data_IF_483916211221
#
_entry.id   IF_483916211221
#
_cell.length_a   1.000
_cell.length_b   1.000
_cell.length_c   1.000
_cell.angle_alpha   90.00
_cell.angle_beta   90.00
_cell.angle_gamma   90.00
#
_symmetry.space_group_name_H-M   'P 1'
#
loop_
_entity.id
_entity.type
_entity.pdbx_description
1 polymer ?
#
# COMPACT_ATOMS: atom_id res chain seq x y z
N UNK A 1 7.04 4.03 11.25
CA UNK A 1 7.54 2.89 11.85
C UNK A 1 8.37 3.21 12.38
N UNK A 2 8.79 2.50 13.10
CA UNK A 2 9.79 2.39 14.40
C UNK A 2 10.79 3.37 14.02
N UNK A 3 11.44 4.51 15.18
CA UNK A 3 12.66 4.91 15.10
C UNK A 3 14.13 3.89 14.33
N UNK A 4 14.34 4.35 13.22
CA UNK A 4 15.65 3.38 13.05
C UNK A 4 15.12 1.75 12.99
N UNK A 5 14.23 1.81 12.59
CA UNK A 5 14.03 0.09 11.97
C UNK A 5 14.37 -0.35 10.93
N UNK A 6 14.41 -1.83 11.48
CA UNK A 6 15.03 -2.49 9.93
C UNK A 6 13.58 -2.70 9.37
N UNK A 7 12.11 -2.61 9.59
CA UNK A 7 10.55 -2.92 8.77
C UNK A 7 10.24 -0.97 8.11
N UNK A 8 9.97 -1.33 7.24
CA UNK A 8 9.75 0.15 7.14
C UNK A 8 8.44 -0.12 6.35
N UNK A 9 7.42 -0.16 6.92
CA UNK A 9 6.44 -0.08 5.67
C UNK A 9 5.95 1.00 5.41
N UNK A 10 5.81 0.95 3.89
CA UNK A 10 5.40 1.77 3.32
C UNK A 10 4.61 1.60 1.98
N UNK A 11 3.39 2.64 1.63
CA UNK A 11 2.98 2.24 0.11
C UNK A 11 3.76 2.48 -1.05
N UNK A 12 3.01 1.77 -2.08
CA UNK A 12 4.29 1.87 -3.32
C UNK A 12 3.36 2.65 -4.20
N UNK A 13 3.65 4.26 -4.40
CA UNK A 13 2.61 5.23 -4.94
C UNK A 13 3.26 5.61 -6.18
N UNK A 14 1.99 5.61 -7.38
CA UNK A 14 2.85 6.52 -8.69
C UNK A 14 1.94 7.62 -9.06
N UNK A 15 3.22 8.62 -9.77
CA UNK A 15 2.74 9.79 -9.53
C UNK A 15 3.13 10.49 -11.03
N UNK A 16 2.94 11.25 -11.71
CA UNK A 16 3.67 12.01 -12.85
C UNK A 16 5.05 11.44 -13.40
N UNK A 17 5.77 11.65 -11.86
CA UNK A 17 7.43 11.48 -11.87
C UNK A 17 7.66 10.30 -11.87
N UNK A 18 6.50 8.73 -11.84
CA UNK A 18 6.84 7.88 -12.34
C UNK A 18 6.26 6.63 -10.71
N UNK A 19 7.07 5.68 -10.66
CA UNK A 19 6.44 4.52 -9.42
C UNK A 19 7.40 4.38 -8.69
N UNK A 20 6.87 4.13 -7.13
CA UNK A 20 7.78 3.45 -6.31
C UNK A 20 8.25 4.44 -4.95
N UNK A 21 7.93 6.00 -4.55
CA UNK A 21 7.77 6.94 -3.73
C UNK A 21 6.59 6.95 -3.59
N UNK A 22 6.23 7.04 -2.15
CA UNK A 22 5.12 7.77 -1.33
C UNK A 22 5.71 9.12 -1.88
N UNK A 23 4.58 9.83 -2.55
CA UNK A 23 4.52 11.38 -3.07
C UNK A 23 3.31 12.05 -2.93
N UNK A 24 3.05 13.04 -2.28
CA UNK A 24 2.01 13.49 -2.19
C UNK A 24 1.27 14.38 -3.48
N UNK A 25 2.09 13.95 -4.85
CA UNK A 25 1.23 14.49 -5.78
C UNK A 25 0.42 12.87 -6.67
N UNK A 26 0.36 11.63 -5.54
CA UNK A 26 0.14 10.45 -6.25
C UNK A 26 -1.01 10.39 -5.96
N UNK A 27 -1.89 10.03 -6.91
CA UNK A 27 -3.08 9.18 -6.70
C UNK A 27 -3.49 7.72 -7.18
N UNK A 28 -2.61 6.99 -6.79
CA UNK A 28 -2.35 5.58 -7.47
C UNK A 28 -1.75 4.84 -6.58
N UNK A 29 -2.64 3.94 -6.03
CA UNK A 29 -1.24 2.72 -5.24
C UNK A 29 -1.37 1.68 -5.82
N UNK A 30 -0.05 1.04 -6.16
CA UNK A 30 0.41 -0.56 -6.24
C UNK A 30 0.67 -1.01 -5.53
N UNK A 31 0.82 -1.10 -4.77
CA UNK A 31 0.93 -1.98 -3.35
C UNK A 31 1.53 -1.57 -1.76
N UNK A 32 1.67 -2.40 -1.12
CA UNK A 32 2.42 -1.94 0.25
C UNK A 32 3.55 -2.79 0.46
N UNK A 33 4.83 -2.46 0.96
CA UNK A 33 5.72 -3.21 1.20
C UNK A 33 6.73 -2.99 2.43
N UNK A 34 7.12 -3.94 2.87
CA UNK A 34 7.30 -4.16 4.54
C UNK A 34 8.35 -3.39 4.69
N UNK A 35 9.23 -3.25 3.47
CA UNK A 35 11.03 -3.25 3.10
C UNK A 35 10.99 -1.81 2.35
N UNK A 36 10.83 -0.72 2.98
CA UNK A 36 11.74 0.32 1.94
C UNK A 36 13.04 0.94 2.67
N UNK A 37 13.84 1.67 2.12
CA UNK A 37 14.79 2.59 2.13
C UNK A 37 13.69 4.04 1.45
N UNK A 38 13.46 4.50 2.78
CA UNK A 38 12.57 6.00 2.48
C UNK A 38 12.23 5.95 1.33
N UNK A 39 10.92 5.36 1.74
CA UNK A 39 9.79 5.34 1.45
C UNK A 39 9.81 5.23 -0.68
N UNK A 40 11.12 4.79 -1.07
CA UNK A 40 11.75 4.79 -2.74
C UNK A 40 12.01 3.69 -2.96
N UNK A 41 12.83 2.96 -2.40
CA UNK A 41 14.29 1.89 -2.69
C UNK A 41 13.71 0.54 -2.01
N UNK A 42 14.43 -0.07 -2.95
CA UNK A 42 14.45 -1.91 -2.31
C UNK A 42 12.89 -2.37 -1.54
N UNK A 43 11.72 -1.69 -2.40
CA UNK A 43 10.36 -2.56 -1.96
C UNK A 43 10.29 -3.78 -2.45
N UNK A 44 10.66 -4.76 -1.68
CA UNK A 44 11.02 -6.28 -1.33
C UNK A 44 9.45 -6.54 -0.74
N UNK A 45 8.48 -7.95 -1.52
CA UNK A 45 7.40 -8.15 -1.63
C UNK A 45 6.23 -7.28 -1.50
N UNK A 46 5.95 -6.51 -2.70
CA UNK A 46 5.07 -5.76 -2.38
C UNK A 46 3.68 -6.50 -2.28
N UNK A 47 2.69 -6.13 -1.65
CA UNK A 47 1.43 -7.03 -1.18
C UNK A 47 0.36 -5.78 -1.76
N UNK A 48 -0.61 -6.42 -2.39
CA UNK A 48 -1.92 -5.44 -3.52
C UNK A 48 -3.04 -6.29 -2.48
N UNK A 49 -4.21 -5.94 -1.55
CA UNK A 49 -5.10 -6.61 -1.23
C UNK A 49 -6.15 -6.27 -2.75
N UNK A 50 -6.73 -6.95 -3.00
CA UNK A 50 -8.14 -6.89 -4.43
C UNK A 50 -9.43 -7.80 -4.13
N UNK A 51 -10.30 -7.25 -4.68
CA UNK A 51 -11.55 -7.83 -4.56
C UNK A 51 -11.69 -8.31 -6.38
N UNK A 52 -12.48 -9.45 -6.47
CA UNK A 52 -12.99 -9.90 -7.66
C UNK A 52 -11.74 -10.92 -8.04
N UNK A 53 -11.74 -10.98 -9.86
CA UNK A 53 -10.86 -11.97 -10.38
C UNK A 53 -9.79 -11.32 -10.36
N UNK A 54 -8.37 -11.82 -10.18
CA UNK A 54 -7.11 -11.39 -10.22
C UNK A 54 -6.55 -12.23 -12.06
N UNK A 55 -6.73 -10.98 -13.04
CA UNK A 55 -6.47 -11.56 -14.10
C UNK A 55 -4.92 -11.49 -14.21
N UNK A 56 -4.27 -10.55 -14.09
CA UNK A 56 -3.09 -10.00 -14.33
C UNK A 56 -2.18 -9.78 -13.06
N UNK A 57 -0.68 -9.79 -13.16
CA UNK A 57 -0.04 -9.49 -12.52
C UNK A 57 0.83 -8.07 -12.60
N UNK A 58 -0.03 -7.18 -13.76
CA UNK A 58 0.71 -6.04 -14.01
C UNK A 58 -0.08 -4.96 -13.01
N UNK A 59 1.00 -4.15 -12.50
CA UNK A 59 0.81 -3.10 -12.05
C UNK A 59 -0.19 -1.99 -12.03
N UNK A 60 0.17 -1.70 -14.08
CA UNK A 60 -0.69 -0.89 -14.83
C UNK A 60 -2.30 -1.55 -14.95
N UNK A 61 -2.38 -2.61 -14.31
CA UNK A 61 -3.76 -3.39 -14.62
C UNK A 61 -4.57 -3.17 -13.20
N UNK A 62 -3.49 -4.15 -12.27
CA UNK A 62 -4.21 -4.30 -10.91
C UNK A 62 -4.12 -2.80 -10.19
N UNK A 63 -3.50 -1.76 -10.60
CA UNK A 63 -3.07 -0.80 -9.09
C UNK A 63 -4.77 -0.34 -8.84
N UNK A 64 -4.59 0.60 -7.95
CA UNK A 64 -6.14 0.81 -7.15
C UNK A 64 -5.60 2.99 -7.15
N UNK A 65 -6.56 3.86 -7.14
CA UNK A 65 -6.88 4.88 -7.32
C UNK A 65 -7.11 5.07 -5.64
N UNK A 66 -6.01 6.04 -5.32
CA UNK A 66 -7.05 6.37 -3.85
C UNK A 66 -6.94 8.06 -3.36
N UNK A 67 -7.57 8.65 -2.61
CA UNK A 67 -7.86 10.11 -2.12
C UNK A 67 -7.19 10.21 -0.66
N UNK A 68 -6.18 11.11 -0.73
CA UNK A 68 -5.63 11.82 0.33
C UNK A 68 -6.68 12.41 1.04
N UNK A 69 -7.87 12.37 0.94
CA UNK A 69 -9.05 12.42 1.87
C UNK A 69 -9.88 11.30 2.81
N UNK A 70 -9.04 10.14 2.39
CA UNK A 70 -9.21 8.96 2.96
C UNK A 70 -8.17 9.05 3.56
N UNK A 71 -6.86 9.57 3.60
CA UNK A 71 -5.42 9.14 3.79
C UNK A 71 -5.55 9.53 5.29
N UNK A 72 -4.57 8.53 6.15
CA UNK A 72 -3.95 9.04 7.83
C UNK A 72 -2.99 8.61 7.46
N UNK A 73 -1.71 9.69 8.25
CA UNK A 73 -0.42 9.33 8.28
C UNK A 73 -0.24 9.83 9.47
N UNK A 74 0.52 9.06 10.07
CA UNK A 74 1.23 9.28 11.64
C UNK A 74 2.83 8.74 11.74
N UNK A 75 3.23 8.68 12.73
CA UNK A 75 4.55 8.44 12.33
C UNK A 75 5.11 6.52 12.70
N UNK A 76 4.26 6.15 13.28
CA UNK A 76 3.97 4.63 13.33
C UNK A 76 2.69 4.14 12.53
N UNK A 77 1.98 4.83 11.78
CA UNK A 77 0.92 4.11 11.69
C UNK A 77 0.42 4.98 10.14
N UNK A 78 0.17 3.98 9.08
CA UNK A 78 -0.58 4.75 7.66
C UNK A 78 -1.96 3.93 7.59
N UNK A 79 -2.72 4.23 6.41
CA UNK A 79 -4.26 4.17 6.41
C UNK A 79 -4.42 4.47 4.96
N UNK A 80 -5.39 4.18 4.51
CA UNK A 80 -5.35 4.15 3.00
C UNK A 80 -6.82 3.52 2.41
N UNK A 81 -7.89 4.21 1.97
CA UNK A 81 -8.88 3.45 1.02
C UNK A 81 -8.41 3.10 -0.39
N UNK A 82 -8.29 1.93 -0.69
CA UNK A 82 -8.26 1.57 -1.92
C UNK A 82 -10.05 1.43 -2.69
N UNK A 83 -9.98 2.56 -3.69
CA UNK A 83 -11.35 3.16 -4.12
C UNK A 83 -11.47 1.85 -5.23
N UNK A 84 -10.71 1.57 -6.14
CA UNK A 84 -11.00 0.49 -6.98
C UNK A 84 -11.45 -0.87 -6.53
N UNK A 85 -11.22 -1.21 -5.06
CA UNK A 85 -11.45 -2.66 -4.67
C UNK A 85 -12.15 -2.54 -3.45
N UNK A 86 -12.41 -1.25 -3.20
CA UNK A 86 -13.53 -1.06 -1.64
C UNK A 86 -12.52 -1.57 -0.25
N UNK A 87 -11.22 -1.93 -0.28
CA UNK A 87 -10.75 -1.74 0.69
C UNK A 87 -9.88 -0.99 1.43
N UNK A 88 -10.02 -0.74 2.98
CA UNK A 88 -8.95 -0.27 3.37
C UNK A 88 -7.62 -0.88 3.82
N UNK A 89 -6.77 -0.41 3.80
CA UNK A 89 -5.37 -0.66 3.99
C UNK A 89 -4.90 -0.13 5.25
N UNK A 90 -4.21 -0.63 5.92
CA UNK A 90 -4.11 -0.09 7.21
C UNK A 90 -2.62 -0.65 7.53
N UNK A 91 -1.08 -0.07 7.47
CA UNK A 91 0.19 -0.44 8.15
C UNK A 91 0.64 0.00 9.36
N UNK A 92 1.70 -0.63 9.81
CA UNK A 92 2.11 -0.34 11.09
C UNK A 92 3.29 -1.38 11.39
N UNK A 93 4.18 -0.78 11.96
CA UNK A 93 5.35 -1.85 12.32
C UNK A 93 6.30 -1.23 13.59
N UNK A 94 6.80 -2.39 14.32
CA UNK A 94 7.99 -2.01 15.52
C UNK A 94 9.33 -1.86 14.42
N UNK A 95 10.54 -2.29 15.42
CA UNK A 95 11.77 -1.96 14.69
C UNK A 95 12.22 -3.40 13.88
N UNK A 96 11.25 -4.28 13.84
CA UNK A 96 11.59 -5.67 12.78
C UNK A 96 10.11 -6.62 12.58
N UNK A 97 8.99 -5.90 13.00
CA UNK A 97 8.20 -6.36 12.52
C UNK A 97 6.89 -5.71 11.77
N UNK A 98 6.40 -5.70 10.46
CA UNK A 98 5.58 -4.71 9.86
C UNK A 98 3.98 -5.98 9.82
N UNK A 99 3.15 -4.62 10.59
CA UNK A 99 1.65 -5.58 10.00
C UNK A 99 1.07 -4.47 9.25
N UNK A 100 -0.16 -5.41 8.38
CA UNK A 100 -0.68 -4.73 7.35
C UNK A 100 -2.08 -5.53 7.41
N UNK A 101 -3.04 -4.83 7.95
CA UNK A 101 -4.50 -5.14 7.94
C UNK A 101 -5.62 -4.66 6.72
N UNK A 102 -6.11 -5.65 5.97
CA UNK A 102 -6.35 -5.33 5.26
C UNK A 102 -8.07 -5.55 5.52
N UNK A 103 -9.55 -4.59 5.55
CA UNK A 103 -10.29 -4.53 5.97
C UNK A 103 -11.33 -4.23 4.31
N UNK A 104 -11.55 -5.49 3.65
CA UNK A 104 -12.48 -5.80 3.06
C UNK A 104 -14.17 -5.46 2.90
N UNK A 105 -14.51 -5.24 2.00
CA UNK A 105 -15.94 -5.10 1.51
C UNK A 105 -16.53 -6.83 1.42
N UNK A 106 -17.76 -6.88 1.93
CA UNK A 106 -18.72 -8.21 1.99
C UNK A 106 -18.56 -8.65 0.46
N UNK A 107 -17.55 -9.98 -0.07
CA UNK A 107 -17.47 -9.92 -1.41
C UNK A 107 -17.24 -11.54 -0.95
N UNK A 108 -17.58 -12.56 -2.18
CA UNK A 108 -16.95 -13.86 -2.45
C UNK A 108 -15.63 -13.88 -3.14
N UNK A 109 -15.14 -13.42 -3.52
CA UNK A 109 -13.86 -13.13 -3.83
C UNK A 109 -12.57 -11.88 -3.37
N UNK A 110 -11.74 -12.18 -1.94
CA UNK A 110 -11.15 -11.22 -1.62
C UNK A 110 -9.39 -11.70 -1.71
N UNK A 111 -8.36 -11.57 -2.21
CA UNK A 111 -7.39 -12.01 -2.69
C UNK A 111 -6.14 -10.85 -2.09
N UNK A 112 -5.02 -11.10 -1.69
CA UNK A 112 -3.87 -10.33 -1.68
C UNK A 112 -3.12 -11.13 -2.42
N UNK A 113 -2.53 -9.98 -3.40
CA UNK A 113 -0.97 -10.75 -4.58
C UNK A 113 0.26 -10.04 -3.91
#
# INVERSE_FOLDING_TARGET
GAPFGLVQESPLMKSGGGTGCDRESADTVTGFSQTTINGCRFNYLPMMPTTGAVSSTDPAQYASPFSHANETTGPDYYQTKLDKYDVTAALTATARTGWQKYTFPRTSQANVL
#
